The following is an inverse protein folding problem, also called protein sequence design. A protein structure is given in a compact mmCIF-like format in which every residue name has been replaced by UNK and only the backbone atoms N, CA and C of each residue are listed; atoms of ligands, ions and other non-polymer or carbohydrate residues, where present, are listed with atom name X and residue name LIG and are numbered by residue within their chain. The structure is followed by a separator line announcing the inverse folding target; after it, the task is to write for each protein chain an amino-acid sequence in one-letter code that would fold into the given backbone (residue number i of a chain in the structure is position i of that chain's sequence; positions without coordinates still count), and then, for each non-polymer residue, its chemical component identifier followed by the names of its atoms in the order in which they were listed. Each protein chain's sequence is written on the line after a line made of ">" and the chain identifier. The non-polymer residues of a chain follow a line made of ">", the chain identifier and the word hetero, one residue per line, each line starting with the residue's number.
data_IF_605920026240
#
_entry.id   IF_605920026240
#
_cell.length_a   1.000
_cell.length_b   1.000
_cell.length_c   1.000
_cell.angle_alpha   90.00
_cell.angle_beta   90.00
_cell.angle_gamma   90.00
#
_symmetry.space_group_name_H-M   'P 1'
#
loop_
_entity.id
_entity.type
_entity.pdbx_description
1 polymer ?
#
# COMPACT_ATOMS: atom_id res chain seq x y z
N UNK A 1 1.13 29.73 0.36
CA UNK A 1 0.05 28.97 1.14
C UNK A 1 0.97 27.81 1.65
N UNK A 2 1.03 27.26 2.99
CA UNK A 2 1.96 25.60 2.67
C UNK A 2 0.71 24.67 2.17
N UNK A 3 1.28 23.64 1.77
CA UNK A 3 0.96 22.25 1.21
C UNK A 3 -0.07 21.57 1.92
N UNK A 4 -1.00 21.63 1.70
CA UNK A 4 -1.89 19.99 2.48
C UNK A 4 -1.60 18.88 1.83
N UNK A 5 -0.60 18.44 2.56
CA UNK A 5 0.12 17.25 2.76
C UNK A 5 -1.52 15.75 3.46
N UNK A 6 -1.77 16.17 3.96
CA UNK A 6 -2.97 15.80 4.32
C UNK A 6 -3.96 15.13 3.21
N UNK A 7 -3.93 14.02 2.15
CA UNK A 7 -5.00 13.14 1.53
C UNK A 7 -5.30 12.42 3.03
N UNK A 8 -6.63 12.01 3.19
CA UNK A 8 -6.95 10.96 3.64
C UNK A 8 -6.16 9.57 3.26
N UNK A 9 -5.85 8.42 3.99
CA UNK A 9 -5.62 7.34 3.89
C UNK A 9 -6.82 7.03 2.87
N UNK A 10 -5.86 5.79 1.69
CA UNK A 10 -6.95 5.88 0.67
C UNK A 10 -8.05 5.18 1.43
N UNK A 11 -9.33 5.13 0.42
CA UNK A 11 -10.61 4.89 0.68
C UNK A 11 -10.64 3.18 1.27
N UNK A 12 -9.81 2.31 0.32
CA UNK A 12 -9.50 0.93 0.60
C UNK A 12 -8.97 0.85 1.71
N UNK A 13 -7.93 1.77 2.41
CA UNK A 13 -7.04 1.58 3.43
C UNK A 13 -7.97 1.68 4.55
N UNK A 14 -8.86 2.48 4.91
CA UNK A 14 -9.73 2.60 5.98
C UNK A 14 -10.76 1.66 6.35
N UNK A 15 -11.27 1.19 4.84
CA UNK A 15 -12.44 -0.20 5.01
C UNK A 15 -11.66 -1.17 5.19
N UNK A 16 -10.07 -1.79 4.96
CA UNK A 16 -9.18 -3.09 5.28
C UNK A 16 -9.05 -2.94 6.82
N UNK A 17 -8.60 -1.64 7.10
CA UNK A 17 -8.16 -1.66 8.82
C UNK A 17 -9.68 -1.71 9.53
N UNK A 18 -10.78 -1.08 9.17
CA UNK A 18 -12.24 -1.38 9.97
C UNK A 18 -12.42 -2.73 10.10
N UNK A 19 -12.14 -3.45 9.11
CA UNK A 19 -11.79 -4.94 8.89
C UNK A 19 -11.75 -5.11 9.72
N UNK A 20 -9.77 -4.98 9.78
CA UNK A 20 -9.24 -5.97 10.54
C UNK A 20 -9.66 -5.65 11.94
N UNK A 21 -10.09 -4.66 12.65
CA UNK A 21 -10.52 -3.95 13.50
C UNK A 21 -11.78 -4.79 14.64
N UNK A 22 -12.48 -5.19 13.40
CA UNK A 22 -14.12 -5.47 13.99
C UNK A 22 -13.92 -6.94 13.85
N UNK A 23 -12.57 -7.81 12.81
CA UNK A 23 -12.22 -8.98 13.19
C UNK A 23 -11.79 -9.49 14.57
N UNK A 24 -10.71 -8.36 14.89
CA UNK A 24 -10.49 -8.24 16.11
C UNK A 24 -11.11 -8.55 17.40
N UNK A 25 -12.19 -7.52 17.27
CA UNK A 25 -12.87 -7.52 18.19
C UNK A 25 -14.36 -8.26 18.44
N UNK A 26 -14.09 -9.42 17.36
CA UNK A 26 -15.08 -10.47 17.34
C UNK A 26 -16.59 -10.11 16.43
N UNK A 27 -16.95 -8.90 16.07
CA UNK A 27 -17.38 -8.22 14.94
C UNK A 27 -17.71 -9.17 13.36
N UNK A 28 -17.41 -10.62 13.24
CA UNK A 28 -17.08 -10.83 11.56
C UNK A 28 -17.84 -10.66 10.83
N UNK A 29 -18.98 -10.57 10.78
CA UNK A 29 -19.97 -10.46 9.65
C UNK A 29 -19.80 -8.90 8.93
N UNK A 30 -19.70 -7.91 10.03
CA UNK A 30 -19.68 -6.44 9.41
C UNK A 30 -18.03 -6.29 9.37
N UNK A 31 -17.02 -7.00 9.83
CA UNK A 31 -15.73 -7.19 9.30
C UNK A 31 -15.96 -7.31 7.82
N UNK A 32 -16.21 -8.95 7.31
CA UNK A 32 -16.48 -9.20 5.78
C UNK A 32 -17.03 -7.80 5.17
N UNK A 33 -18.01 -7.44 5.46
CA UNK A 33 -18.40 -6.38 4.98
C UNK A 33 -17.73 -5.11 4.28
N UNK A 34 -17.18 -4.63 5.00
CA UNK A 34 -15.78 -3.92 5.55
C UNK A 34 -14.66 -4.04 4.33
N UNK A 35 -14.22 -5.83 4.48
CA UNK A 35 -13.32 -6.62 4.30
C UNK A 35 -13.56 -6.12 2.45
N UNK A 36 -14.86 -6.71 1.77
CA UNK A 36 -14.64 -6.88 0.49
C UNK A 36 -15.50 -5.17 0.03
N UNK A 37 -15.98 -4.37 0.63
CA UNK A 37 -16.05 -2.95 0.09
C UNK A 37 -14.71 -2.42 -0.01
N UNK A 38 -13.56 -3.00 0.74
CA UNK A 38 -12.11 -2.73 1.00
C UNK A 38 -11.41 -2.68 -0.62
N UNK A 39 -11.25 -4.51 -0.81
CA UNK A 39 -10.95 -5.00 -2.14
C UNK A 39 -11.64 -4.09 -3.32
N UNK A 40 -12.95 -4.01 -3.16
CA UNK A 40 -13.50 -3.25 -4.68
C UNK A 40 -13.16 -1.79 -4.59
N UNK A 41 -13.26 -1.27 -3.50
CA UNK A 41 -12.30 0.19 -3.33
C UNK A 41 -11.09 -0.26 -4.28
N UNK A 42 -10.22 -0.88 -3.68
CA UNK A 42 -9.10 -0.95 -4.09
C UNK A 42 -8.72 -1.17 -5.58
N UNK A 43 -9.46 -2.38 -6.16
CA UNK A 43 -9.34 -2.83 -7.35
C UNK A 43 -10.14 -1.96 -8.55
N UNK A 44 -11.24 -1.17 -7.71
CA UNK A 44 -11.91 0.36 -8.83
C UNK A 44 -11.19 1.58 -8.70
N UNK A 45 -10.90 2.22 -7.43
CA UNK A 45 -10.26 3.41 -7.52
C UNK A 45 -8.39 3.67 -7.06
N UNK A 46 -8.38 2.80 -6.33
CA UNK A 46 -6.85 3.10 -5.67
C UNK A 46 -6.03 1.85 -6.53
N UNK A 47 -6.12 1.12 -7.46
CA UNK A 47 -5.34 0.34 -8.39
C UNK A 47 -5.02 1.45 -10.06
N UNK A 48 -5.95 2.19 -9.99
CA UNK A 48 -5.50 3.24 -10.76
C UNK A 48 -4.29 4.53 -10.43
N UNK A 49 -4.46 4.58 -8.96
CA UNK A 49 -3.29 5.41 -8.28
C UNK A 49 -2.11 4.83 -8.14
N UNK A 50 -2.22 3.49 -8.30
CA UNK A 50 -0.94 2.32 -7.85
C UNK A 50 0.12 3.05 -8.73
N UNK A 51 -0.14 3.65 -9.78
CA UNK A 51 1.58 4.27 -10.23
C UNK A 51 1.56 5.39 -9.51
N UNK A 52 1.11 6.30 -8.96
CA UNK A 52 1.37 7.82 -8.95
C UNK A 52 1.82 8.14 -6.97
N UNK A 53 1.74 6.89 -6.27
CA UNK A 53 2.44 6.88 -4.98
C UNK A 53 2.38 5.95 -3.70
N UNK A 54 3.28 6.47 -3.21
CA UNK A 54 3.96 5.31 -2.02
C UNK A 54 2.93 4.73 -1.34
N UNK A 55 1.65 5.15 -0.97
CA UNK A 55 0.56 4.89 -0.11
C UNK A 55 0.10 3.96 -0.33
N UNK A 56 0.21 2.93 -1.75
CA UNK A 56 -0.21 1.88 -2.59
C UNK A 56 -0.14 0.80 -1.48
N UNK A 57 1.20 0.43 -0.78
CA UNK A 57 1.59 -0.49 0.08
C UNK A 57 0.40 -1.26 1.23
N UNK A 58 -0.25 -0.29 1.47
CA UNK A 58 -1.00 -0.02 3.04
C UNK A 58 -2.22 -1.50 2.40
N UNK A 59 -2.88 -1.15 1.39
CA UNK A 59 -3.71 -1.54 1.45
C UNK A 59 -3.81 -3.25 1.23
N UNK A 60 -2.65 -4.07 0.16
CA UNK A 60 -2.30 -5.52 0.43
C UNK A 60 -1.95 -5.94 1.47
N UNK A 61 -1.14 -4.95 2.87
CA UNK A 61 -0.52 -5.32 3.78
C UNK A 61 -1.61 -5.55 5.17
N UNK A 62 -2.78 -4.54 4.62
CA UNK A 62 -3.83 -4.38 5.38
C UNK A 62 -5.04 -5.55 5.38
N UNK A 63 -4.83 -5.67 4.23
CA UNK A 63 -5.70 -7.13 3.41
C UNK A 63 -5.32 -8.62 3.92
N UNK A 64 -4.08 -9.16 4.11
CA UNK A 64 -3.42 -9.98 4.89
C UNK A 64 -3.21 -9.68 6.00
N UNK A 65 -3.18 -8.91 7.04
CA UNK A 65 -3.50 -8.65 8.37
C UNK A 65 -5.23 -9.31 8.97
N UNK A 66 -5.97 -8.56 7.85
CA UNK A 66 -7.49 -8.56 7.73
C UNK A 66 -8.09 -9.92 8.33
N UNK A 67 -7.61 -10.56 7.12
CA UNK A 67 -8.42 -11.58 6.53
C UNK A 67 -8.07 -12.82 7.57
N UNK A 68 -6.89 -13.04 8.15
CA UNK A 68 -6.56 -13.84 9.34
C UNK A 68 -7.46 -13.35 10.59
N UNK A 69 -7.48 -12.05 11.04
CA UNK A 69 -8.23 -11.79 11.88
C UNK A 69 -10.07 -11.88 12.02
N UNK A 70 -10.85 -11.84 10.37
CA UNK A 70 -11.71 -12.44 9.83
C UNK A 70 -12.08 -13.70 10.34
N UNK A 71 -11.29 -14.58 9.45
CA UNK A 71 -11.51 -15.85 9.21
C UNK A 71 -11.19 -16.95 10.77
N UNK A 72 -10.43 -16.26 11.60
CA UNK A 72 -9.93 -17.00 12.85
C UNK A 72 -9.52 -18.39 12.21
N UNK A 73 -10.46 -19.33 13.02
CA UNK A 73 -9.13 -20.78 12.85
C UNK A 73 -9.73 -20.94 11.64
N UNK A 74 -10.88 -20.91 11.05
CA UNK A 74 -10.87 -21.37 9.52
C UNK A 74 -10.49 -20.56 8.56
N UNK A 75 -8.67 -19.86 9.19
CA UNK A 75 -8.24 -18.84 7.74
C UNK A 75 -7.90 -20.15 7.05
N UNK A 76 -7.86 -19.91 5.55
CA UNK A 76 -7.36 -20.98 4.64
C UNK A 76 -6.18 -20.58 4.34
N UNK A 77 -5.13 -21.23 4.16
CA UNK A 77 -3.87 -20.79 3.97
C UNK A 77 -3.21 -20.62 3.02
N UNK A 78 -3.94 -21.07 1.73
CA UNK A 78 -4.20 -20.92 -0.05
C UNK A 78 -4.33 -19.41 0.24
N UNK A 79 -5.39 -18.48 0.68
CA UNK A 79 -5.73 -17.33 0.50
C UNK A 79 -4.93 -16.76 1.23
N UNK A 80 -4.26 -16.78 2.71
CA UNK A 80 -3.21 -16.29 3.74
C UNK A 80 -2.07 -15.90 2.58
N UNK A 81 -1.87 -17.01 2.04
CA UNK A 81 -0.62 -17.48 1.66
C UNK A 81 -0.48 -16.21 -0.08
N UNK A 82 -1.90 -16.38 -0.63
CA UNK A 82 -1.67 -15.56 -1.77
C UNK A 82 -2.12 -14.13 -1.48
N UNK A 83 -2.63 -13.43 -0.55
CA UNK A 83 -2.41 -12.41 0.26
C UNK A 83 -0.65 -11.57 0.57
N UNK A 84 -0.39 -12.87 1.19
CA UNK A 84 1.01 -12.51 1.80
C UNK A 84 2.11 -12.70 0.27
N UNK A 85 1.92 -13.02 -0.47
CA UNK A 85 2.67 -13.36 -1.93
C UNK A 85 2.50 -11.47 -2.89
N UNK A 86 0.97 -11.06 -2.37
CA UNK A 86 0.27 -10.02 -3.24
C UNK A 86 1.16 -8.96 -2.40
N UNK A 87 1.44 -9.25 -1.14
CA UNK A 87 1.60 -7.77 -0.27
C UNK A 87 3.09 -7.64 -0.40
N UNK A 88 3.76 -9.18 -0.61
CA UNK A 88 5.31 -8.75 -0.87
C UNK A 88 5.60 -8.14 -2.08
N UNK A 89 4.81 -8.88 -3.39
CA UNK A 89 5.10 -8.51 -4.72
C UNK A 89 4.98 -6.65 -4.77
N UNK A 90 3.85 -6.45 -4.16
CA UNK A 90 3.71 -4.92 -3.79
C UNK A 90 4.90 -3.85 -3.44
N UNK A 91 5.34 -4.29 -2.30
CA UNK A 91 6.57 -4.37 -1.77
C UNK A 91 7.61 -4.20 -2.02
N UNK A 92 8.03 -4.83 -2.88
CA UNK A 92 9.13 -5.13 -3.66
C UNK A 92 9.03 -3.65 -5.17
N UNK A 93 7.66 -4.02 -5.67
CA UNK A 93 7.69 -2.43 -6.36
C UNK A 93 8.10 -1.51 -6.05
N UNK A 94 7.15 -0.81 -4.69
CA UNK A 94 7.66 0.30 -4.36
C UNK A 94 9.00 0.36 -3.58
N UNK A 95 9.46 -0.32 -3.15
CA UNK A 95 11.34 -0.43 -2.73
C UNK A 95 11.79 -0.20 -3.79
N UNK A 96 11.56 -1.11 -5.21
CA UNK A 96 12.53 -0.88 -6.69
C UNK A 96 12.19 0.74 -6.76
N UNK A 97 11.01 1.47 -6.88
CA UNK A 97 10.48 2.78 -7.21
C UNK A 97 11.86 3.56 -5.85
N UNK A 98 11.50 3.22 -5.22
CA UNK A 98 12.11 4.33 -3.73
C UNK A 98 13.80 4.56 -4.39
N UNK A 99 14.82 3.55 -4.44
CA UNK A 99 15.74 2.94 -4.98
C UNK A 99 16.11 3.84 -6.28
N UNK A 100 14.80 3.37 -7.20
CA UNK A 100 15.50 4.50 -8.17
C UNK A 100 15.25 5.70 -8.71
N UNK A 101 14.20 6.14 -7.70
CA UNK A 101 14.11 7.83 -7.58
C UNK A 101 15.80 8.12 -6.98
N UNK A 102 16.06 7.65 -5.87
CA UNK A 102 17.17 7.60 -5.59
C UNK A 102 19.01 7.90 -5.73
N UNK A 103 18.73 6.84 -6.74
CA UNK A 103 19.64 6.62 -7.88
C UNK A 103 19.71 7.91 -9.09
N UNK A 104 18.09 8.10 -9.41
CA UNK A 104 18.04 9.09 -10.72
C UNK A 104 18.38 10.52 -9.90
N UNK A 105 18.28 10.84 -8.52
CA UNK A 105 18.68 12.04 -8.02
C UNK A 105 20.15 12.11 -7.80
N UNK A 106 20.52 10.78 -7.26
CA UNK A 106 22.03 10.64 -7.68
C UNK A 106 22.77 11.55 -8.65
N UNK A 107 22.09 10.50 -9.76
CA UNK A 107 22.82 10.82 -11.04
C UNK A 107 22.56 12.25 -11.34
N UNK A 108 21.45 13.07 -11.06
CA UNK A 108 21.19 14.37 -11.39
C UNK A 108 22.12 15.23 -10.89
N UNK A 109 22.50 15.18 -9.43
CA UNK A 109 23.42 15.44 -8.52
C UNK A 109 25.00 15.94 -8.74
N UNK A 110 25.47 14.63 -9.22
CA UNK A 110 27.00 14.47 -10.15
C UNK A 110 26.48 14.85 -11.62
N UNK A 111 25.67 15.25 -12.36
CA UNK A 111 25.69 15.87 -13.31
C UNK A 111 25.96 17.04 -13.55
N UNK A 112 25.06 18.39 -12.51
CA UNK A 112 25.03 19.32 -11.93
C UNK A 112 26.55 19.43 -11.69
N UNK A 113 27.30 18.88 -10.67
CA UNK A 113 28.43 19.23 -10.32
C UNK A 113 29.81 19.00 -11.70
N UNK A 114 29.53 18.54 -12.31
CA UNK A 114 30.32 17.77 -13.60
C UNK A 114 30.24 19.28 -14.15
N UNK A 115 29.29 19.79 -14.71
CA UNK A 115 28.56 20.83 -15.54
C UNK A 115 29.21 22.54 -14.48
N UNK A 116 29.37 22.22 -13.26
CA UNK A 116 30.22 23.75 -12.72
C UNK A 116 31.30 23.53 -12.88
N UNK A 117 32.06 22.45 -12.65
CA UNK A 117 33.46 22.47 -12.71
C UNK A 117 33.90 22.80 -14.10
N UNK A 118 33.25 22.87 -15.23
CA UNK A 118 33.46 23.17 -16.65
C UNK A 118 33.42 24.68 -16.98
N UNK A 119 33.06 25.32 -15.90
CA UNK A 119 32.75 26.74 -15.93
C UNK A 119 33.65 27.68 -15.30
N UNK A 120 34.78 27.06 -14.78
CA UNK A 120 35.92 28.21 -13.80
C UNK A 120 36.96 27.63 -14.20
#
# INVERSE_FOLDING_TARGET
>A
MKRLHNLPLPVSTMALLAAFVLGSLQYPTAGWILFGAGIVAWAKLDAKQLLKSDRYGLSPALALLAYPALAGAQANTAVTFALALHALVVFLILTSRHLSQDIKQAAHVFSQQKGISRRI
#
